data_IF_162480969030
#
_entry.id   IF_162480969030
#
_cell.length_a   1.000
_cell.length_b   1.000
_cell.length_c   1.000
_cell.angle_alpha   90.00
_cell.angle_beta   90.00
_cell.angle_gamma   90.00
#
_symmetry.space_group_name_H-M   'P 1'
#
loop_
_entity.id
_entity.type
_entity.pdbx_description
1 polymer ?
#
# COMPACT_ATOMS: atom_id res chain seq x y z
N UNK A 1 28.51 10.37 -51.02
CA UNK A 1 27.84 9.22 -50.35
C UNK A 1 27.87 10.16 -49.21
N UNK A 2 27.25 10.91 -48.58
CA UNK A 2 26.98 12.35 -47.33
C UNK A 2 26.02 11.41 -46.66
N UNK A 3 26.31 10.78 -45.30
CA UNK A 3 25.51 10.29 -43.96
C UNK A 3 24.43 11.51 -43.14
N UNK A 4 23.66 11.89 -44.10
CA UNK A 4 22.55 12.54 -43.20
C UNK A 4 22.44 11.48 -41.73
N UNK A 5 23.24 12.15 -40.33
CA UNK A 5 23.03 11.84 -39.21
C UNK A 5 21.91 12.31 -39.05
N UNK A 6 19.93 11.43 -38.77
CA UNK A 6 19.08 12.22 -38.01
C UNK A 6 19.41 12.17 -36.47
N UNK A 7 19.32 13.37 -36.31
CA UNK A 7 19.35 14.23 -35.25
C UNK A 7 17.83 13.84 -34.65
N UNK A 8 17.88 12.68 -33.27
CA UNK A 8 16.27 12.45 -32.57
C UNK A 8 16.50 13.89 -31.74
N UNK A 9 15.43 14.66 -32.04
CA UNK A 9 14.92 15.53 -31.61
C UNK A 9 14.58 15.11 -30.20
N UNK A 10 14.69 15.28 -29.29
CA UNK A 10 14.39 15.28 -27.48
C UNK A 10 13.12 15.60 -27.80
N UNK A 11 11.98 14.83 -27.57
CA UNK A 11 10.81 15.53 -27.50
C UNK A 11 10.78 15.64 -25.81
N UNK A 12 10.77 16.85 -25.30
CA UNK A 12 10.38 17.57 -24.71
C UNK A 12 9.42 17.25 -24.11
N UNK A 13 8.83 16.70 -23.44
CA UNK A 13 8.00 16.39 -22.68
C UNK A 13 7.01 17.81 -22.11
N UNK A 14 6.29 17.87 -22.89
CA UNK A 14 5.34 19.34 -22.10
C UNK A 14 4.62 19.11 -20.89
N UNK A 15 4.98 20.16 -20.07
CA UNK A 15 4.81 19.85 -19.09
C UNK A 15 3.28 20.04 -18.52
N UNK A 16 3.05 18.96 -18.06
CA UNK A 16 1.37 18.91 -18.02
C UNK A 16 0.89 19.55 -16.63
N UNK A 17 0.83 20.97 -17.27
CA UNK A 17 0.26 21.69 -15.78
C UNK A 17 -1.21 21.29 -15.04
N UNK A 18 -0.89 20.70 -14.20
CA UNK A 18 -2.07 19.66 -13.12
C UNK A 18 -3.50 20.83 -12.86
N UNK A 19 -4.40 19.85 -13.14
CA UNK A 19 -5.62 21.04 -13.68
C UNK A 19 -6.18 21.35 -12.42
N UNK A 20 -5.51 21.28 -10.94
CA UNK A 20 -6.55 21.75 -9.94
C UNK A 20 -6.09 23.08 -10.40
N UNK A 21 -7.58 23.63 -9.66
CA UNK A 21 -7.44 24.98 -9.25
C UNK A 21 -6.42 25.70 -7.97
N UNK A 22 -5.60 26.86 -8.34
CA UNK A 22 -5.05 27.28 -6.99
C UNK A 22 -6.65 28.07 -6.64
N UNK A 23 -6.70 27.84 -4.84
CA UNK A 23 -7.38 28.92 -4.37
C UNK A 23 -7.47 30.39 -4.23
N UNK A 24 -8.76 31.13 -4.08
CA UNK A 24 -9.03 32.27 -4.17
C UNK A 24 -8.62 33.07 -3.25
N UNK A 25 -7.61 34.15 -2.82
CA UNK A 25 -7.90 34.36 -1.44
C UNK A 25 -8.64 34.97 -0.57
N UNK A 26 -10.07 34.91 -1.40
CA UNK A 26 -11.62 34.85 -0.29
C UNK A 26 -11.48 33.38 0.09
N UNK A 27 -11.27 32.19 -0.73
CA UNK A 27 -11.80 30.77 0.09
C UNK A 27 -10.09 30.50 1.29
N UNK A 28 -9.49 31.01 0.96
CA UNK A 28 -8.39 31.24 1.98
C UNK A 28 -8.69 32.00 3.31
N UNK A 29 -9.39 33.35 3.71
CA UNK A 29 -10.06 33.73 4.24
C UNK A 29 -11.04 33.33 4.83
N UNK A 30 -11.86 32.56 3.99
CA UNK A 30 -13.23 32.01 4.84
C UNK A 30 -13.24 30.96 5.26
N UNK A 31 -11.53 29.81 5.10
CA UNK A 31 -11.33 29.28 5.73
C UNK A 31 -10.41 28.99 6.99
N UNK A 32 -9.91 30.28 7.23
CA UNK A 32 -9.19 31.47 8.72
C UNK A 32 -7.44 30.91 8.71
N UNK A 33 -7.13 30.82 7.38
CA UNK A 33 -6.00 30.50 6.65
C UNK A 33 -4.79 31.52 7.46
N UNK A 34 -5.37 32.60 7.15
CA UNK A 34 -4.47 34.13 8.17
C UNK A 34 -4.36 34.16 9.18
N UNK A 35 -4.99 33.85 10.17
CA UNK A 35 -4.98 33.54 11.65
C UNK A 35 -3.04 32.69 11.90
N UNK A 36 -2.55 33.21 12.39
CA UNK A 36 -1.38 32.72 13.04
C UNK A 36 -1.29 32.81 14.64
N UNK A 37 -0.51 32.26 15.69
CA UNK A 37 -0.16 32.37 16.84
C UNK A 37 -0.08 33.73 17.66
N UNK A 38 -0.31 33.45 18.81
CA UNK A 38 0.53 35.00 19.87
C UNK A 38 1.49 35.40 19.43
N UNK A 39 2.02 36.51 19.95
CA UNK A 39 3.47 37.14 19.39
C UNK A 39 4.48 36.42 20.12
N UNK A 40 3.94 36.20 21.62
CA UNK A 40 5.12 35.25 22.91
C UNK A 40 5.11 34.16 22.06
N UNK A 41 4.57 33.31 20.77
CA UNK A 41 4.96 31.72 20.85
C UNK A 41 5.88 32.18 19.51
N UNK A 42 5.65 33.11 18.67
CA UNK A 42 5.99 33.47 16.93
C UNK A 42 7.54 33.37 16.99
N UNK A 43 7.96 32.26 15.82
CA UNK A 43 9.74 32.37 15.13
C UNK A 43 9.93 33.72 14.39
N UNK A 44 10.99 34.17 14.66
CA UNK A 44 11.43 35.49 14.06
C UNK A 44 11.91 34.78 12.43
N UNK A 45 12.33 34.00 12.27
CA UNK A 45 12.41 33.88 10.82
C UNK A 45 10.74 33.50 9.72
N UNK A 46 9.63 33.38 10.49
CA UNK A 46 8.77 33.77 10.10
C UNK A 46 8.24 34.88 9.46
N UNK A 47 8.57 36.06 10.28
CA UNK A 47 8.87 37.77 9.75
C UNK A 47 8.19 37.78 8.02
N UNK A 48 8.76 37.35 7.09
CA UNK A 48 8.79 37.35 5.98
C UNK A 48 7.33 36.62 5.52
N UNK A 49 6.57 36.43 6.74
CA UNK A 49 5.19 35.60 6.09
C UNK A 49 4.34 36.50 6.82
N UNK A 50 4.83 37.29 7.86
CA UNK A 50 3.48 37.74 8.79
C UNK A 50 2.88 39.33 8.06
N UNK A 51 1.66 39.55 7.88
CA UNK A 51 1.60 40.66 7.22
C UNK A 51 1.35 41.77 8.78
N UNK A 52 0.25 41.31 9.53
CA UNK A 52 0.05 42.50 10.47
C UNK A 52 0.23 41.69 11.72
N UNK A 53 0.02 42.20 13.03
CA UNK A 53 -0.11 41.76 14.22
C UNK A 53 -1.46 42.58 14.72
N UNK A 54 -2.67 41.87 14.94
CA UNK A 54 -4.08 42.67 15.41
C UNK A 54 -4.58 41.84 16.87
N UNK A 55 -4.23 42.92 17.91
CA UNK A 55 -5.00 42.07 19.03
C UNK A 55 -4.26 40.88 20.06
N UNK A 56 -2.68 41.21 19.36
CA UNK A 56 -1.94 39.86 20.18
C UNK A 56 -1.70 38.77 19.52
N UNK A 57 -2.32 38.78 17.77
CA UNK A 57 -2.69 37.69 17.38
C UNK A 57 -1.54 38.08 15.88
N UNK A 58 -0.82 37.22 15.53
CA UNK A 58 -0.25 37.72 14.28
C UNK A 58 -1.06 37.17 12.62
N UNK A 59 -1.41 38.01 12.01
CA UNK A 59 -1.94 37.55 10.78
C UNK A 59 -0.56 36.94 9.81
N UNK A 60 -1.35 36.24 9.02
CA UNK A 60 -0.18 35.96 7.78
C UNK A 60 -0.42 36.54 6.96
N UNK A 61 0.14 36.84 5.92
CA UNK A 61 -0.21 37.08 4.12
C UNK A 61 -0.68 36.07 3.04
N UNK A 62 -1.60 36.21 2.96
CA UNK A 62 -2.52 35.60 2.08
C UNK A 62 -1.79 35.50 0.12
N UNK A 63 -1.51 36.50 0.32
CA UNK A 63 -0.60 37.08 -0.93
C UNK A 63 0.10 36.05 -1.58
N UNK A 64 1.05 35.97 -0.57
CA UNK A 64 2.27 34.84 -0.28
C UNK A 64 2.25 33.56 -0.28
N UNK A 65 0.76 33.28 0.58
CA UNK A 65 0.18 32.02 0.70
C UNK A 65 0.02 31.81 -0.86
N UNK A 66 -0.60 32.49 -1.13
CA UNK A 66 -1.22 31.57 -3.02
C UNK A 66 -0.10 31.46 -3.60
N UNK A 67 0.83 32.58 -3.70
CA UNK A 67 1.96 32.40 -4.84
C UNK A 67 2.70 31.21 -4.63
N UNK A 68 2.77 30.32 -3.12
CA UNK A 68 3.32 29.84 -3.06
C UNK A 68 2.46 28.52 -2.78
N UNK A 69 1.55 28.27 -2.63
CA UNK A 69 0.59 27.32 -3.03
C UNK A 69 0.50 27.00 -4.59
N UNK A 70 0.54 27.80 -5.43
CA UNK A 70 0.90 27.64 -6.77
C UNK A 70 2.02 27.02 -6.84
N UNK A 71 3.21 27.59 -6.67
CA UNK A 71 4.21 27.13 -7.14
C UNK A 71 4.59 25.33 -6.44
N UNK A 72 3.76 25.31 -5.00
CA UNK A 72 3.79 23.73 -4.57
C UNK A 72 3.16 22.83 -5.72
N UNK A 73 2.18 23.12 -5.55
CA UNK A 73 0.74 22.57 -6.44
C UNK A 73 2.17 22.29 -7.98
N UNK A 74 2.87 22.72 -8.24
CA UNK A 74 3.88 22.97 -10.00
C UNK A 74 4.59 21.64 -9.15
N UNK A 75 5.35 21.74 -8.54
CA UNK A 75 6.33 21.00 -7.68
C UNK A 75 6.05 19.82 -7.50
N UNK A 76 4.55 19.63 -6.76
CA UNK A 76 3.96 18.31 -6.46
C UNK A 76 3.36 17.35 -7.76
N UNK A 77 2.75 18.42 -8.63
CA UNK A 77 2.68 17.39 -9.91
C UNK A 77 4.11 16.91 -10.45
N UNK A 78 4.98 17.17 -10.54
CA UNK A 78 6.45 16.99 -11.24
C UNK A 78 6.84 15.72 -10.08
N UNK A 79 6.44 15.96 -8.83
CA UNK A 79 7.05 15.07 -7.46
C UNK A 79 5.85 13.36 -7.62
N UNK A 80 4.65 13.64 -8.00
CA UNK A 80 3.96 12.75 -8.39
C UNK A 80 4.43 11.81 -9.14
N UNK A 81 4.50 12.14 -10.64
CA UNK A 81 5.09 11.51 -11.59
C UNK A 81 6.26 10.41 -11.09
N UNK A 82 7.16 11.18 -10.37
CA UNK A 82 8.66 10.25 -10.11
C UNK A 82 8.24 9.28 -8.69
N UNK A 83 7.41 9.57 -7.79
CA UNK A 83 6.82 8.64 -7.12
C UNK A 83 5.71 8.95 -6.24
N UNK A 84 5.80 7.88 -5.21
CA UNK A 84 4.52 8.19 -3.90
C UNK A 84 4.78 9.28 -3.03
N UNK A 85 3.91 9.74 -3.08
CA UNK A 85 3.73 10.84 -1.58
C UNK A 85 3.36 10.30 -0.48
N UNK A 86 4.16 10.97 0.44
CA UNK A 86 3.53 10.70 1.75
C UNK A 86 2.93 11.94 2.48
N UNK A 87 1.42 11.82 3.04
CA UNK A 87 0.97 12.84 3.84
C UNK A 87 1.18 12.24 5.34
N UNK A 88 1.61 13.35 6.50
CA UNK A 88 2.06 13.40 7.46
C UNK A 88 0.83 14.53 8.51
N UNK A 89 0.17 14.04 9.46
CA UNK A 89 0.03 14.79 10.57
C UNK A 89 -0.69 13.91 11.43
N UNK A 90 0.30 14.08 12.66
CA UNK A 90 -0.22 13.39 14.08
C UNK A 90 -1.22 14.48 14.85
N UNK A 91 -1.74 15.63 14.37
CA UNK A 91 -1.95 16.49 15.27
C UNK A 91 -3.84 15.76 15.22
N UNK A 92 -4.37 16.13 16.35
CA UNK A 92 -5.61 15.39 16.62
C UNK A 92 -6.74 16.46 15.16
N UNK A 93 -6.36 17.19 15.01
CA UNK A 93 -7.62 18.12 13.77
C UNK A 93 -6.61 17.45 12.46
N UNK A 94 -5.92 17.02 12.32
CA UNK A 94 -5.45 17.06 11.31
C UNK A 94 -5.54 15.43 10.51
N UNK A 95 -5.37 14.94 11.50
CA UNK A 95 -5.29 13.10 11.61
C UNK A 95 -6.68 12.17 10.92
N UNK A 96 -7.41 13.15 11.14
CA UNK A 96 -8.59 12.63 10.20
C UNK A 96 -8.71 12.98 9.11
N UNK A 97 -8.28 13.96 8.64
CA UNK A 97 -8.50 14.77 7.40
C UNK A 97 -7.32 14.07 6.24
N UNK A 98 -5.94 14.01 6.94
CA UNK A 98 -5.13 13.36 6.65
C UNK A 98 -5.35 12.05 5.93
N UNK A 99 -6.12 11.37 6.99
CA UNK A 99 -6.63 9.89 6.68
C UNK A 99 -7.34 9.27 4.96
N UNK A 100 -8.79 10.64 5.20
CA UNK A 100 -9.45 10.42 4.57
C UNK A 100 -9.11 11.08 3.30
N UNK A 101 -8.21 12.34 3.23
CA UNK A 101 -7.84 12.83 1.64
C UNK A 101 -6.67 11.87 1.08
N UNK A 102 -5.67 10.92 2.02
CA UNK A 102 -4.71 10.44 1.37
C UNK A 102 -5.48 8.74 0.84
N UNK A 103 -6.25 8.17 1.71
CA UNK A 103 -7.45 7.21 1.39
C UNK A 103 -7.56 7.47 0.37
N UNK A 104 -8.76 8.44 0.02
CA UNK A 104 -9.58 9.14 -1.54
C UNK A 104 -8.75 9.10 -2.43
N UNK A 105 -7.12 9.71 -2.60
CA UNK A 105 -6.38 10.47 -3.53
C UNK A 105 -5.59 9.44 -4.03
N UNK A 106 -5.67 8.23 -3.34
CA UNK A 106 -4.35 6.90 -3.62
C UNK A 106 -3.10 7.56 -2.86
N UNK A 107 -2.56 8.59 -1.87
CA UNK A 107 -1.21 8.69 -1.11
C UNK A 107 -0.92 7.78 -0.28
N UNK A 108 0.00 7.38 0.32
CA UNK A 108 0.08 7.10 1.60
C UNK A 108 0.16 8.06 3.01
N UNK A 109 -0.10 7.69 3.97
CA UNK A 109 -0.17 8.75 5.20
C UNK A 109 0.04 7.85 6.77
N UNK A 110 0.31 9.11 7.61
CA UNK A 110 0.69 8.62 9.01
C UNK A 110 -0.17 9.82 9.83
N UNK A 111 -0.94 9.05 10.46
CA UNK A 111 -1.98 10.47 11.00
C UNK A 111 -2.19 10.04 12.64
N UNK A 112 -1.10 8.50 12.88
CA UNK A 112 -1.16 8.60 14.79
C UNK A 112 0.18 8.85 14.51
N UNK A 113 1.08 8.30 15.17
CA UNK A 113 2.45 8.66 15.41
C UNK A 113 3.37 8.16 14.79
N UNK A 114 4.34 9.11 14.15
CA UNK A 114 5.72 8.76 13.74
C UNK A 114 6.38 7.69 13.87
N UNK A 115 6.60 6.73 13.22
CA UNK A 115 7.49 5.13 13.35
C UNK A 115 9.16 6.11 13.25
N UNK A 116 9.77 5.99 14.28
CA UNK A 116 11.19 6.41 14.66
C UNK A 116 12.12 5.72 13.24
N UNK A 117 12.73 6.20 12.07
CA UNK A 117 13.64 5.12 11.10
C UNK A 117 12.90 5.13 9.78
N UNK A 118 11.54 5.55 9.73
CA UNK A 118 10.44 5.80 8.45
C UNK A 118 11.43 5.62 7.21
N UNK A 119 12.41 6.49 7.23
CA UNK A 119 13.33 6.91 6.46
C UNK A 119 14.89 6.39 6.04
N UNK A 120 15.07 6.38 7.30
CA UNK A 120 16.60 5.97 7.81
C UNK A 120 16.38 4.55 8.19
N UNK A 121 15.80 3.93 8.35
CA UNK A 121 15.44 2.30 8.58
C UNK A 121 14.04 1.51 7.96
N UNK A 122 14.14 1.73 6.70
CA UNK A 122 12.65 1.55 5.83
C UNK A 122 12.88 0.13 5.54
N UNK A 123 14.40 -0.42 5.48
CA UNK A 123 14.19 -2.50 5.37
C UNK A 123 13.69 -2.76 6.56
N UNK A 124 14.18 -2.41 7.71
CA UNK A 124 13.41 -2.78 9.16
C UNK A 124 11.77 -2.85 8.96
N UNK A 125 11.58 -1.35 8.88
CA UNK A 125 10.40 -0.95 8.88
C UNK A 125 8.87 -2.04 8.12
N UNK A 126 9.54 -1.77 6.67
CA UNK A 126 8.81 -2.89 5.66
C UNK A 126 8.49 -4.12 5.99
N UNK A 127 9.69 -5.23 6.74
CA UNK A 127 9.18 -6.65 7.52
C UNK A 127 8.59 -5.86 8.38
N UNK A 128 8.29 -5.41 8.93
CA UNK A 128 7.28 -5.30 10.51
C UNK A 128 6.03 -4.71 9.51
N UNK A 129 6.15 -4.12 8.46
CA UNK A 129 4.35 -4.28 7.84
C UNK A 129 3.99 -5.89 7.35
N UNK A 130 4.86 -5.97 6.43
CA UNK A 130 4.62 -7.63 5.85
C UNK A 130 4.25 -8.30 7.26
N UNK A 131 5.00 -8.46 8.08
CA UNK A 131 4.64 -8.99 9.17
C UNK A 131 2.66 -8.68 9.70
N UNK A 132 2.56 -7.71 9.84
CA UNK A 132 1.04 -6.86 10.04
C UNK A 132 0.35 -7.57 8.89
N UNK A 133 0.56 -7.54 7.74
CA UNK A 133 0.02 -8.26 6.93
C UNK A 133 -0.56 -9.62 6.55
N UNK A 134 1.06 -10.12 6.63
CA UNK A 134 0.66 -11.72 7.31
C UNK A 134 0.08 -12.40 8.65
N UNK A 135 -0.51 -11.69 10.08
CA UNK A 135 -1.37 -11.60 11.08
C UNK A 135 -2.30 -11.48 10.69
N UNK A 136 -2.79 -10.26 10.09
CA UNK A 136 -4.24 -9.99 9.54
C UNK A 136 -4.90 -11.09 8.59
N UNK A 137 -3.93 -11.64 7.48
CA UNK A 137 -4.16 -12.78 6.82
C UNK A 137 -4.64 -14.20 7.51
N UNK A 138 -3.58 -14.29 8.80
CA UNK A 138 -4.03 -15.34 9.28
C UNK A 138 -4.98 -15.02 10.35
N UNK A 139 -5.72 -14.11 10.60
CA UNK A 139 -6.78 -13.54 11.77
C UNK A 139 -8.16 -13.87 10.72
N UNK A 140 -7.67 -13.19 9.41
CA UNK A 140 -9.27 -13.48 8.95
C UNK A 140 -9.31 -14.97 8.09
N UNK A 141 -8.54 -16.32 8.15
CA UNK A 141 -8.80 -17.32 8.36
C UNK A 141 -8.65 -18.76 9.36
N UNK A 142 -9.15 -17.05 10.43
CA UNK A 142 -9.78 -17.32 11.78
C UNK A 142 -8.79 -17.94 12.50
N UNK A 143 -7.21 -18.35 12.22
CA UNK A 143 -6.14 -18.55 12.69
C UNK A 143 -6.52 -20.53 14.07
N UNK A 144 -6.54 -20.97 13.22
CA UNK A 144 -6.83 -22.40 13.94
C UNK A 144 -5.77 -23.26 14.63
N UNK A 145 -4.46 -23.14 14.11
CA UNK A 145 -3.58 -23.11 14.21
C UNK A 145 -3.02 -23.03 16.23
N UNK A 146 -3.88 -21.56 16.67
CA UNK A 146 -3.79 -21.15 17.94
C UNK A 146 -4.26 -20.93 18.71
N UNK A 147 -3.77 -20.81 20.26
CA UNK A 147 -4.55 -20.99 20.84
C UNK A 147 -5.67 -19.70 21.04
N UNK A 148 -6.70 -19.89 21.80
CA UNK A 148 -7.63 -18.81 22.08
C UNK A 148 -6.70 -17.50 22.38
N UNK A 149 -5.47 -17.76 23.33
CA UNK A 149 -4.94 -17.00 24.29
C UNK A 149 -4.06 -16.37 22.76
N UNK A 150 -3.17 -16.86 22.15
CA UNK A 150 -2.68 -16.30 21.52
C UNK A 150 -3.30 -15.51 20.35
N UNK A 151 -4.59 -16.20 19.76
CA UNK A 151 -5.30 -15.31 18.89
C UNK A 151 -5.48 -13.99 19.42
N UNK A 152 -5.89 -13.84 20.59
CA UNK A 152 -6.04 -12.24 20.95
C UNK A 152 -5.17 -11.68 21.44
N UNK A 153 -3.96 -12.24 21.83
CA UNK A 153 -2.75 -11.39 21.84
C UNK A 153 -1.99 -11.10 20.32
N UNK A 154 -2.61 -11.45 19.01
CA UNK A 154 -2.16 -11.64 17.64
C UNK A 154 -2.99 -10.53 17.41
N UNK A 155 -4.32 -10.96 17.71
CA UNK A 155 -5.09 -9.52 17.21
C UNK A 155 -4.86 -8.45 17.64
N UNK A 156 -4.49 -8.25 19.20
CA UNK A 156 -3.81 -6.87 20.10
C UNK A 156 -3.10 -6.32 19.65
N UNK A 157 -1.64 -7.43 18.56
CA UNK A 157 -1.30 -6.49 18.37
C UNK A 157 -0.90 -6.55 16.97
N UNK A 158 -2.19 -7.07 16.10
CA UNK A 158 -2.11 -6.77 14.89
C UNK A 158 -3.15 -5.02 14.58
N UNK A 159 -4.16 -4.92 15.74
CA UNK A 159 -4.95 -3.70 15.58
C UNK A 159 -3.46 -2.41 16.54
N UNK A 160 -2.66 -2.78 16.84
CA UNK A 160 -1.64 -1.60 17.90
C UNK A 160 -1.08 -1.75 16.60
N UNK A 161 -0.30 -2.45 15.33
CA UNK A 161 0.28 -2.46 14.53
C UNK A 161 -0.32 -1.34 12.98
N UNK A 162 -1.29 -1.80 13.35
CA UNK A 162 -2.44 -1.42 12.04
C UNK A 162 -2.75 0.29 12.95
N UNK A 163 -3.06 0.48 13.99
CA UNK A 163 -2.62 1.86 14.18
C UNK A 163 -1.91 2.69 14.27
N UNK A 164 -0.65 2.81 13.55
CA UNK A 164 0.53 2.96 12.95
C UNK A 164 1.09 2.87 12.03
N UNK A 165 0.88 1.93 11.04
CA UNK A 165 1.20 1.02 9.82
C UNK A 165 0.27 1.00 8.69
N UNK A 166 -0.83 1.49 8.79
CA UNK A 166 -2.16 1.22 8.43
C UNK A 166 -1.93 2.55 7.00
N UNK A 167 -1.28 3.57 6.99
CA UNK A 167 -0.95 4.37 5.79
C UNK A 167 -0.02 4.35 5.24
N UNK A 168 1.34 3.52 5.83
CA UNK A 168 1.98 3.01 4.72
C UNK A 168 2.26 1.39 4.20
N UNK A 169 0.78 0.55 4.49
CA UNK A 169 1.15 -0.30 4.36
C UNK A 169 2.09 -1.42 2.88
N UNK A 170 1.34 -0.55 1.60
CA UNK A 170 1.89 -1.00 0.56
C UNK A 170 2.64 -0.26 0.02
N UNK A 171 3.41 0.45 0.88
CA UNK A 171 4.81 1.37 0.55
C UNK A 171 6.16 0.55 0.17
N UNK A 172 6.22 0.38 -1.29
CA UNK A 172 7.51 -0.44 -1.16
C UNK A 172 8.19 0.10 -1.35
N UNK A 173 8.73 1.90 -1.99
CA UNK A 173 10.00 2.54 -1.71
C UNK A 173 9.76 3.41 -1.21
N UNK A 174 10.67 4.63 -1.02
CA UNK A 174 11.21 5.84 -0.06
C UNK A 174 9.76 7.06 -0.86
N UNK A 175 9.37 7.46 -0.26
CA UNK A 175 8.45 8.78 -1.12
C UNK A 175 9.34 9.44 -1.88
N UNK A 176 8.75 9.86 -3.08
CA UNK A 176 9.23 11.15 -3.88
C UNK A 176 9.21 12.63 -3.19
N UNK A 177 7.94 12.68 -2.04
CA UNK A 177 8.26 13.86 -1.22
C UNK A 177 7.00 13.65 0.17
N UNK A 178 7.15 14.72 0.93
CA UNK A 178 6.49 14.35 2.17
C UNK A 178 5.48 15.91 2.76
N UNK A 179 4.55 15.89 2.37
CA UNK A 179 3.67 16.81 3.00
C UNK A 179 3.28 16.55 4.40
N UNK A 180 4.03 17.39 5.14
CA UNK A 180 3.64 17.32 6.47
C UNK A 180 2.62 18.79 7.15
N UNK A 181 1.87 18.38 7.72
CA UNK A 181 0.96 19.47 8.59
C UNK A 181 1.45 19.44 10.01
N UNK A 182 1.49 20.89 10.58
CA UNK A 182 2.33 21.53 11.47
C UNK A 182 3.91 20.72 11.46
N UNK A 183 4.83 21.92 10.56
CA UNK A 183 6.31 21.49 11.02
C UNK A 183 6.76 21.52 12.47
N UNK A 184 5.87 22.18 13.55
CA UNK A 184 7.02 22.08 14.92
C UNK A 184 6.36 20.70 15.41
N UNK A 185 5.51 20.13 15.25
CA UNK A 185 4.60 18.77 16.10
C UNK A 185 5.99 17.70 15.09
N UNK A 186 5.50 17.78 13.92
CA UNK A 186 6.36 16.76 13.01
C UNK A 186 7.88 16.85 12.69
N UNK A 187 8.56 17.20 13.81
CA UNK A 187 10.41 17.75 13.52
C UNK A 187 10.58 16.33 13.82
N UNK A 188 10.34 15.24 13.29
CA UNK A 188 10.74 14.21 13.52
C UNK A 188 10.44 13.44 11.96
N UNK A 189 9.77 13.91 11.58
CA UNK A 189 9.79 13.24 10.03
C UNK A 189 10.22 14.82 9.30
N UNK A 190 10.66 15.79 9.54
CA UNK A 190 11.27 16.69 8.94
C UNK A 190 12.70 15.99 9.24
N UNK A 191 13.42 16.44 10.40
CA UNK A 191 14.63 15.64 10.34
C UNK A 191 14.76 14.10 9.59
N UNK A 192 14.22 13.37 9.26
CA UNK A 192 14.47 12.23 8.94
C UNK A 192 14.31 12.52 7.19
N UNK A 193 13.73 13.30 6.67
CA UNK A 193 13.43 13.57 5.62
C UNK A 193 14.54 14.35 5.18
N UNK A 194 14.98 15.44 5.57
CA UNK A 194 16.62 15.75 4.94
C UNK A 194 17.52 14.36 5.35
N UNK A 195 17.80 13.75 6.23
CA UNK A 195 18.64 12.89 5.68
C UNK A 195 18.53 12.35 4.61
N UNK A 196 17.66 11.63 4.40
CA UNK A 196 17.12 11.11 2.93
C UNK A 196 17.11 11.81 1.98
N UNK A 197 17.09 12.93 2.34
CA UNK A 197 17.28 14.06 0.79
C UNK A 197 16.05 13.75 0.31
N UNK A 198 14.89 13.61 0.91
CA UNK A 198 13.29 13.68 0.43
C UNK A 198 12.81 15.47 0.46
N UNK A 199 12.44 15.81 -0.68
CA UNK A 199 11.76 17.07 -0.60
C UNK A 199 10.40 17.33 0.40
N UNK A 200 10.18 18.50 1.12
CA UNK A 200 9.51 18.68 2.39
C UNK A 200 8.52 19.54 1.70
N UNK A 201 7.33 19.45 1.68
CA UNK A 201 5.99 20.49 1.50
C UNK A 201 5.39 20.55 3.02
N UNK A 202 5.38 21.54 3.47
CA UNK A 202 4.97 21.39 4.81
C UNK A 202 3.76 22.88 5.11
N UNK A 203 2.77 23.17 5.53
CA UNK A 203 2.33 23.62 6.81
C UNK A 203 2.27 24.44 7.56
N UNK A 204 3.14 25.75 7.31
CA UNK A 204 3.55 26.28 8.37
C UNK A 204 3.37 27.62 9.02
N UNK A 205 2.39 27.37 10.16
CA UNK A 205 2.17 28.68 11.00
C UNK A 205 3.75 29.22 11.81
N UNK A 206 2.87 30.89 12.21
CA UNK A 206 3.87 31.48 12.79
C UNK A 206 4.72 31.24 13.86
N UNK A 207 4.37 29.56 14.84
CA UNK A 207 5.80 29.21 15.60
C UNK A 207 6.32 28.18 14.58
N UNK A 208 6.60 28.53 13.25
CA UNK A 208 7.62 27.11 12.92
C UNK A 208 8.80 27.62 12.42
N UNK A 209 9.72 27.03 11.81
CA UNK A 209 10.96 27.79 11.35
C UNK A 209 10.89 26.95 9.51
N UNK A 210 10.91 28.58 8.93
CA UNK A 210 10.45 28.23 6.95
C UNK A 210 11.48 27.11 6.73
N UNK A 211 13.31 27.33 6.98
CA UNK A 211 14.29 27.31 6.84
C UNK A 211 14.02 25.73 6.90
N UNK A 212 13.09 25.16 7.42
CA UNK A 212 13.34 23.58 7.73
C UNK A 212 12.49 22.51 6.69
N UNK A 213 12.08 23.51 5.64
CA UNK A 213 11.24 23.25 4.62
C UNK A 213 11.28 23.72 3.15
N UNK A 214 11.34 22.92 1.97
CA UNK A 214 11.74 23.13 0.85
C UNK A 214 10.26 24.25 0.30
N UNK A 215 9.39 23.71 0.09
CA UNK A 215 7.91 23.81 0.25
C UNK A 215 7.19 24.80 1.14
N UNK A 216 7.66 25.85 1.72
CA UNK A 216 6.66 26.03 3.02
C UNK A 216 5.16 27.15 2.42
N UNK A 217 4.20 26.44 2.92
CA UNK A 217 2.61 27.39 3.27
C UNK A 217 2.59 27.44 4.17
N UNK A 218 2.52 29.36 3.95
CA UNK A 218 1.95 29.49 5.44
C UNK A 218 0.54 29.55 5.59
N UNK A 219 0.41 29.02 6.49
CA UNK A 219 -1.61 29.74 6.97
C UNK A 219 -1.99 28.52 8.65
N UNK A 220 -2.69 28.90 9.03
CA UNK A 220 -3.18 27.93 9.93
C UNK A 220 -3.39 26.71 10.06
N UNK A 221 -2.52 26.18 11.65
CA UNK A 221 -2.27 24.64 11.65
C UNK A 221 -3.09 24.28 12.67
N UNK A 222 -3.65 25.04 13.47
CA UNK A 222 -5.44 25.25 14.12
C UNK A 222 -6.62 24.71 13.97
N UNK A 223 -6.85 25.37 12.68
CA UNK A 223 -8.22 25.49 11.89
C UNK A 223 -8.64 24.52 11.32
N UNK A 224 -9.13 23.23 11.67
CA UNK A 224 -9.78 22.36 11.08
C UNK A 224 -10.54 23.09 9.31
N UNK A 225 -10.79 24.02 9.57
CA UNK A 225 -11.27 24.08 7.82
C UNK A 225 -10.09 24.50 7.11
N UNK A 226 -8.90 25.32 7.50
CA UNK A 226 -7.65 25.66 6.95
C UNK A 226 -7.00 24.42 6.48
N UNK A 227 -6.69 23.46 7.59
CA UNK A 227 -5.93 22.05 7.43
C UNK A 227 -7.03 21.21 6.15
N UNK A 228 -8.17 21.18 6.39
CA UNK A 228 -9.14 20.80 4.73
C UNK A 228 -8.87 21.36 3.69
N UNK A 229 -8.77 22.35 3.74
CA UNK A 229 -9.12 23.33 2.36
C UNK A 229 -7.45 22.89 1.65
N UNK A 230 -6.35 22.73 2.49
CA UNK A 230 -4.87 23.04 1.85
C UNK A 230 -4.74 21.36 1.53
N UNK A 231 -4.96 20.62 2.61
CA UNK A 231 -5.11 19.16 2.62
C UNK A 231 -5.49 18.83 1.09
N UNK A 232 -6.93 19.07 1.14
CA UNK A 232 -7.56 18.94 -0.26
C UNK A 232 -6.99 19.02 -1.54
N UNK A 233 -6.81 20.33 -1.39
CA UNK A 233 -6.23 20.78 -2.65
C UNK A 233 -4.84 19.93 -2.95
N UNK A 234 -4.08 19.52 -2.04
CA UNK A 234 -2.99 19.01 -2.19
C UNK A 234 -2.88 17.30 -2.63
N UNK A 235 -3.89 16.78 -1.90
CA UNK A 235 -4.71 15.37 -2.28
C UNK A 235 -5.24 15.55 -3.91
N UNK A 236 -5.82 16.59 -4.06
CA UNK A 236 -6.07 16.48 -5.98
C UNK A 236 -5.35 16.26 -6.45
N UNK A 237 -4.43 16.77 -6.49
CA UNK A 237 -3.14 17.34 -7.11
C UNK A 237 -2.76 15.42 -7.40
N UNK A 238 -2.31 15.21 -6.14
CA UNK A 238 -1.66 13.32 -6.01
C UNK A 238 -2.75 12.86 -6.56
N UNK A 239 -4.43 12.80 -6.86
CA UNK A 239 -5.28 12.08 -7.23
C UNK A 239 -5.08 11.89 -8.73
N UNK A 240 -4.58 13.04 -9.35
CA UNK A 240 -4.39 13.11 -10.89
C UNK A 240 -3.44 12.18 -11.32
N UNK A 241 -2.57 11.32 -10.82
CA UNK A 241 -1.09 10.66 -10.99
C UNK A 241 -2.13 9.38 -11.28
N UNK A 242 -1.37 8.65 -12.46
CA UNK A 242 -1.56 7.11 -12.75
C UNK A 242 -1.64 5.88 -11.07
N UNK A 243 -0.47 7.02 -10.64
CA UNK A 243 -0.03 6.03 -9.42
C UNK A 243 -0.78 5.55 -8.48
N UNK A 244 -1.34 6.91 -7.70
CA UNK A 244 -2.48 6.88 -7.10
C UNK A 244 -3.80 5.96 -7.20
N UNK A 245 -3.60 5.95 -8.31
CA UNK A 245 -4.98 5.15 -9.03
C UNK A 245 -4.93 3.55 -8.43
N UNK A 246 -3.30 3.30 -8.91
CA UNK A 246 -3.06 1.70 -8.44
C UNK A 246 -2.92 1.51 -7.06
N UNK A 247 -2.61 2.40 -6.03
CA UNK A 247 -2.65 2.40 -4.56
C UNK A 247 -3.93 2.52 -4.09
N UNK A 248 -4.76 3.24 -4.56
CA UNK A 248 -6.55 2.99 -4.17
C UNK A 248 -6.81 1.50 -4.87
N UNK A 249 -6.62 1.17 -6.10
CA UNK A 249 -6.76 -0.35 -6.27
C UNK A 249 -5.86 -1.67 -5.40
N UNK A 250 -5.16 -1.22 -5.31
CA UNK A 250 -4.17 -2.34 -4.36
C UNK A 250 -5.19 -2.34 -2.42
N UNK A 251 -5.59 -1.22 -2.32
CA UNK A 251 -6.20 -0.83 -0.98
C UNK A 251 -7.16 -1.69 -0.77
N UNK A 252 -7.70 -1.79 -2.19
CA UNK A 252 -9.49 -2.34 -2.40
C UNK A 252 -9.24 -4.04 -2.62
N UNK A 253 -8.18 -3.82 -3.16
CA UNK A 253 -7.70 -5.72 -3.58
C UNK A 253 -7.40 -6.26 -2.25
N UNK A 254 -6.90 -5.74 -1.48
CA UNK A 254 -7.04 -6.37 0.11
C UNK A 254 -8.20 -6.66 1.06
N UNK A 255 -8.60 -5.58 1.01
CA UNK A 255 -9.90 -5.49 1.39
C UNK A 255 -10.72 -6.12 0.99
N UNK A 256 -10.89 -6.76 0.08
CA UNK A 256 -11.96 -7.71 -0.74
C UNK A 256 -11.27 -8.84 -0.17
N UNK A 257 -9.66 -9.13 -0.58
CA UNK A 257 -8.84 -10.67 -0.56
C UNK A 257 -9.27 -10.85 1.24
N UNK A 258 -9.41 -10.12 2.15
CA UNK A 258 -9.55 -9.96 3.61
C UNK A 258 -10.87 -10.84 3.93
N UNK A 259 -11.94 -10.43 3.13
CA UNK A 259 -13.62 -10.65 3.35
C UNK A 259 -13.65 -11.84 2.88
N UNK A 260 -13.01 -12.16 1.58
CA UNK A 260 -13.18 -13.48 1.20
C UNK A 260 -12.86 -14.25 2.03
N UNK A 261 -11.33 -14.53 2.60
CA UNK A 261 -10.91 -15.41 3.67
C UNK A 261 -11.56 -14.89 5.04
N UNK A 262 -12.77 -13.96 5.56
CA UNK A 262 -13.48 -14.24 6.33
C UNK A 262 -14.74 -15.13 6.38
N UNK A 263 -15.21 -15.00 4.95
CA UNK A 263 -16.52 -15.57 4.28
C UNK A 263 -16.16 -17.04 4.47
N UNK A 264 -15.17 -17.66 3.46
CA UNK A 264 -14.35 -19.16 3.41
C UNK A 264 -14.19 -19.71 5.26
N UNK A 265 -13.49 -18.78 6.25
CA UNK A 265 -13.80 -19.56 6.97
C UNK A 265 -15.20 -19.61 7.87
N UNK A 266 -16.19 -18.74 7.68
CA UNK A 266 -17.60 -18.34 8.62
C UNK A 266 -18.36 -19.91 7.78
N UNK A 267 -17.80 -20.02 6.52
CA UNK A 267 -18.75 -21.15 6.02
C UNK A 267 -18.25 -22.63 6.20
N UNK A 268 -17.02 -22.33 6.49
CA UNK A 268 -16.09 -24.01 6.91
C UNK A 268 -16.95 -24.16 8.38
N UNK A 269 -16.75 -23.09 9.14
CA UNK A 269 -17.04 -23.37 10.42
C UNK A 269 -18.62 -23.68 10.70
N UNK A 270 -19.70 -22.72 9.81
CA UNK A 270 -20.50 -23.32 9.65
C UNK A 270 -21.04 -25.41 9.06
N UNK A 271 -19.94 -25.34 8.70
CA UNK A 271 -20.20 -26.95 7.85
C UNK A 271 -19.61 -27.58 8.79
N UNK A 272 -18.40 -27.30 9.78
CA UNK A 272 -18.15 -27.95 10.42
C UNK A 272 -19.12 -28.09 11.84
N UNK A 273 -19.99 -26.79 11.99
CA UNK A 273 -20.66 -27.30 13.02
C UNK A 273 -22.13 -28.14 12.82
N UNK A 274 -22.69 -27.96 11.82
CA UNK A 274 -23.30 -29.29 10.63
C UNK A 274 -23.25 -30.35 10.98
N UNK A 275 -22.29 -30.77 10.58
CA UNK A 275 -21.72 -31.75 10.46
C UNK A 275 -21.54 -32.60 12.16
N UNK A 276 -20.67 -31.76 12.88
CA UNK A 276 -20.60 -32.58 14.22
C UNK A 276 -22.82 -32.25 15.20
N UNK A 277 -23.36 -31.85 14.63
CA UNK A 277 -24.58 -31.71 15.07
C UNK A 277 -25.10 -33.41 14.53
N UNK A 278 -25.02 -33.41 13.14
CA UNK A 278 -25.27 -34.81 12.94
C UNK A 278 -25.15 -35.95 12.97
N UNK A 279 -23.57 -35.90 13.36
CA UNK A 279 -23.00 -36.86 14.03
C UNK A 279 -23.20 -36.83 15.65
N UNK A 280 -23.75 -35.95 16.29
CA UNK A 280 -23.85 -36.04 17.75
C UNK A 280 -25.59 -36.93 17.60
N UNK A 281 -26.84 -36.42 16.52
CA UNK A 281 -27.92 -36.63 16.32
C UNK A 281 -27.98 -38.14 15.65
N UNK A 282 -26.64 -38.80 15.17
CA UNK A 282 -26.73 -40.39 14.79
C UNK A 282 -25.95 -40.87 16.21
N UNK A 283 -25.05 -40.18 17.07
CA UNK A 283 -24.88 -41.11 18.11
C UNK A 283 -25.83 -41.23 19.19
N UNK A 284 -26.75 -40.57 18.91
CA UNK A 284 -27.81 -40.11 20.24
C UNK A 284 -28.68 -41.48 19.34
N UNK A 285 -28.74 -41.19 18.71
CA UNK A 285 -30.10 -42.58 17.76
C UNK A 285 -29.62 -44.02 18.04
N UNK A 286 -28.06 -44.15 17.73
CA UNK A 286 -27.08 -45.34 18.12
C UNK A 286 -27.53 -45.51 19.19
N UNK A 287 -27.20 -45.07 20.54
CA UNK A 287 -27.41 -45.13 21.73
C UNK A 287 -29.08 -45.49 22.09
N UNK A 288 -29.85 -45.21 22.06
CA UNK A 288 -31.08 -45.09 21.73
C UNK A 288 -32.27 -45.82 21.28
N UNK A 289 -31.20 -47.33 21.23
CA UNK A 289 -31.42 -48.66 20.19
C UNK A 289 -32.13 -48.44 19.19
N UNK A 290 -32.46 -47.99 18.72
CA UNK A 290 -33.55 -47.58 17.38
C UNK A 290 -32.09 -47.93 16.12
N UNK A 291 -32.09 -49.34 15.90
CA UNK A 291 -31.50 -49.81 15.10
C UNK A 291 -32.46 -49.67 13.74
N UNK A 292 -32.67 -48.45 13.31
CA UNK A 292 -33.12 -48.53 12.14
C UNK A 292 -32.67 -49.21 11.13
N UNK A 293 -33.40 -50.43 10.74
CA UNK A 293 -33.47 -51.04 9.58
C UNK A 293 -32.62 -50.35 8.29
N UNK A 294 -31.92 -49.83 7.83
CA UNK A 294 -31.59 -49.08 6.91
C UNK A 294 -31.13 -50.35 6.02
N UNK A 295 -31.98 -50.63 4.86
CA UNK A 295 -31.38 -51.25 3.32
C UNK A 295 -29.93 -51.31 3.26
N UNK A 296 -29.17 -51.77 3.28
CA UNK A 296 -27.56 -51.60 3.23
C UNK A 296 -27.49 -50.99 1.67
N UNK A 297 -27.28 -50.08 1.61
CA UNK A 297 -26.74 -49.62 1.34
C UNK A 297 -25.46 -49.46 1.29
N UNK A 298 -24.66 -50.27 1.10
CA UNK A 298 -23.18 -50.68 1.48
C UNK A 298 -23.09 -49.54 0.58
N UNK A 299 -21.98 -48.00 1.44
CA UNK A 299 -21.32 -47.50 1.18
C UNK A 299 -20.16 -48.70 1.03
N UNK A 300 -19.70 -48.78 -0.04
CA UNK A 300 -18.56 -49.99 -0.32
C UNK A 300 -17.68 -48.10 -0.60
N UNK A 301 -16.85 -48.67 0.48
CA UNK A 301 -15.91 -47.93 0.66
C UNK A 301 -14.67 -48.70 -0.72
N UNK A 302 -15.43 -47.42 -1.74
CA UNK A 302 -14.21 -47.71 -2.72
C UNK A 302 -13.32 -47.14 -2.18
N UNK A 303 -12.37 -47.92 -2.05
CA UNK A 303 -11.09 -47.49 -1.81
C UNK A 303 -10.64 -47.69 -3.16
N UNK A 304 -10.92 -45.71 -4.08
CA UNK A 304 -10.83 -45.35 -5.37
C UNK A 304 -9.12 -46.42 -5.55
N UNK A 305 -10.10 -47.25 -6.73
CA UNK A 305 -9.33 -48.09 -6.98
C UNK A 305 -7.94 -47.01 -8.39
N UNK A 306 -7.32 -47.00 -7.38
CA UNK A 306 -6.25 -46.10 -7.86
C UNK A 306 -5.58 -46.34 -9.22
N UNK A 307 -5.66 -47.67 -9.20
CA UNK A 307 -4.95 -48.37 -10.20
C UNK A 307 -5.86 -48.04 -11.57
N UNK A 308 -6.99 -47.82 -11.84
CA UNK A 308 -7.51 -46.36 -13.12
C UNK A 308 -7.20 -45.46 -13.21
N UNK A 309 -6.48 -44.34 -11.94
CA UNK A 309 -5.82 -43.18 -12.02
C UNK A 309 -4.03 -43.38 -12.49
N UNK A 310 -4.05 -44.42 -11.82
CA UNK A 310 -2.73 -44.53 -11.92
C UNK A 310 -2.21 -45.20 -13.35
N UNK A 311 -3.03 -46.04 -13.79
CA UNK A 311 -2.88 -46.45 -15.35
C UNK A 311 -3.43 -45.02 -16.36
N UNK A 312 -4.51 -44.92 -16.37
CA UNK A 312 -4.78 -42.94 -16.68
C UNK A 312 -3.46 -42.45 -16.66
N UNK A 313 -2.63 -41.97 -15.51
CA UNK A 313 -1.57 -41.08 -15.07
C UNK A 313 -0.47 -41.83 -15.82
N UNK A 314 -0.10 -42.75 -16.05
CA UNK A 314 1.04 -43.61 -16.62
C UNK A 314 0.74 -43.84 -18.21
N UNK A 315 -0.35 -43.20 -18.49
CA UNK A 315 -0.73 -42.61 -19.98
C UNK A 315 -0.85 -41.91 -20.31
N UNK A 316 -1.05 -40.63 -19.48
CA UNK A 316 -0.97 -39.29 -19.80
C UNK A 316 0.03 -39.69 -19.55
N UNK A 317 1.31 -40.40 -18.56
CA UNK A 317 2.66 -39.71 -18.73
C UNK A 317 3.59 -40.06 -19.94
N UNK A 318 3.64 -41.31 -20.77
CA UNK A 318 3.51 -41.60 -21.95
C UNK A 318 3.50 -41.12 -23.06
N UNK A 319 2.05 -40.20 -22.65
CA UNK A 319 1.54 -39.35 -23.98
C UNK A 319 2.35 -38.04 -23.50
N UNK A 320 2.92 -37.57 -22.40
CA UNK A 320 3.87 -36.44 -21.92
C UNK A 320 5.36 -36.76 -22.56
N UNK A 321 5.67 -37.79 -22.64
CA UNK A 321 7.32 -38.41 -22.30
C UNK A 321 7.44 -38.42 -24.26
N UNK A 322 6.46 -38.62 -24.76
CA UNK A 322 6.50 -38.85 -26.43
C UNK A 322 6.54 -37.46 -27.81
N UNK A 323 6.12 -36.43 -26.21
CA UNK A 323 5.99 -35.24 -27.23
C UNK A 323 7.44 -34.64 -27.72
N UNK A 324 7.82 -34.25 -28.23
CA UNK A 324 9.08 -33.68 -29.27
C UNK A 324 9.43 -32.37 -28.68
N UNK A 325 11.06 -32.05 -28.45
CA UNK A 325 11.32 -31.01 -27.74
C UNK A 325 11.10 -29.72 -28.29
N UNK A 326 10.89 -30.14 -29.54
CA UNK A 326 10.07 -28.64 -30.61
C UNK A 326 9.08 -28.24 -30.10
N UNK A 327 8.11 -29.07 -29.03
CA UNK A 327 6.74 -28.51 -28.95
C UNK A 327 6.57 -27.96 -27.55
N UNK A 328 8.09 -27.54 -26.95
CA UNK A 328 8.28 -26.65 -25.72
C UNK A 328 8.16 -25.26 -25.75
N UNK A 329 8.19 -24.93 -27.46
CA UNK A 329 7.98 -23.09 -27.42
C UNK A 329 9.13 -23.30 -27.02
N UNK A 330 10.38 -23.29 -26.78
CA UNK A 330 12.07 -23.17 -26.52
C UNK A 330 12.87 -22.27 -27.85
N UNK A 331 13.81 -21.37 -27.82
CA UNK A 331 14.40 -20.99 -28.95
C UNK A 331 14.92 -21.96 -30.00
N UNK A 332 15.21 -21.55 -31.34
CA UNK A 332 15.59 -22.55 -32.27
C UNK A 332 16.95 -22.44 -32.15
N UNK A 333 17.58 -22.15 -31.41
CA UNK A 333 19.48 -22.36 -30.89
C UNK A 333 19.41 -23.49 -29.61
N UNK A 334 18.56 -23.33 -28.55
CA UNK A 334 18.78 -24.25 -27.70
C UNK A 334 17.56 -25.54 -28.34
N UNK A 335 16.90 -25.54 -29.00
CA UNK A 335 16.31 -26.47 -29.83
C UNK A 335 17.58 -27.94 -30.73
N UNK A 336 18.42 -26.58 -31.16
CA UNK A 336 19.40 -26.83 -31.91
C UNK A 336 20.69 -27.99 -31.13
N UNK A 337 20.90 -27.22 -29.93
CA UNK A 337 21.87 -27.43 -28.84
C UNK A 337 21.20 -28.72 -28.48
N UNK A 338 19.86 -28.84 -27.98
CA UNK A 338 19.28 -30.28 -27.29
C UNK A 338 19.58 -31.50 -28.41
N UNK A 339 19.27 -31.06 -29.87
CA UNK A 339 19.27 -32.13 -30.50
C UNK A 339 20.95 -32.49 -31.02
N UNK A 340 21.71 -31.64 -30.90
CA UNK A 340 22.89 -31.86 -30.82
C UNK A 340 24.09 -32.54 -29.61
N UNK A 341 23.21 -32.93 -28.62
CA UNK A 341 23.25 -33.56 -27.63
C UNK A 341 22.23 -34.78 -27.19
N UNK A 342 21.79 -34.95 -28.36
CA UNK A 342 20.92 -36.74 -28.15
C UNK A 342 19.16 -36.24 -27.39
N UNK A 343 19.29 -35.17 -26.81
CA UNK A 343 17.91 -34.42 -26.48
C UNK A 343 16.95 -34.67 -27.16
N UNK A 344 15.96 -35.46 -27.75
CA UNK A 344 14.98 -35.39 -28.74
C UNK A 344 14.34 -35.81 -28.32
N UNK A 345 13.39 -36.05 -26.98
CA UNK A 345 11.90 -36.18 -26.40
C UNK A 345 12.45 -35.50 -24.57
N UNK A 346 10.82 -35.01 -24.63
CA UNK A 346 10.96 -34.90 -23.12
C UNK A 346 11.25 -35.79 -21.79
N UNK A 347 11.35 -37.13 -22.13
CA UNK A 347 11.86 -38.01 -21.69
C UNK A 347 13.37 -38.22 -21.04
N UNK A 348 14.04 -37.50 -22.07
CA UNK A 348 15.65 -37.55 -21.82
C UNK A 348 15.78 -36.25 -21.09
N UNK A 349 14.88 -35.61 -20.96
CA UNK A 349 15.47 -34.31 -19.87
C UNK A 349 15.19 -34.49 -18.26
N UNK A 350 14.48 -36.01 -18.25
CA UNK A 350 13.92 -36.23 -17.01
C UNK A 350 15.18 -36.79 -16.49
N UNK A 351 16.01 -36.28 -15.65
CA UNK A 351 17.48 -36.84 -14.79
C UNK A 351 18.10 -35.83 -15.05
N UNK A 352 18.24 -34.82 -15.63
CA UNK A 352 19.34 -34.22 -15.61
C UNK A 352 18.89 -33.29 -14.85
N UNK A 353 20.41 -32.72 -14.45
CA UNK A 353 20.12 -31.52 -13.23
C UNK A 353 19.88 -29.92 -13.80
N UNK A 354 19.85 -28.83 -13.06
CA UNK A 354 19.80 -27.77 -13.86
C UNK A 354 21.32 -27.11 -13.99
N UNK A 355 22.47 -27.69 -13.92
CA UNK A 355 23.74 -27.47 -14.28
C UNK A 355 24.27 -28.16 -15.51
N UNK A 356 23.65 -29.23 -15.82
CA UNK A 356 23.93 -30.40 -16.76
C UNK A 356 23.54 -29.49 -18.09
N UNK A 357 22.18 -29.11 -18.18
CA UNK A 357 21.52 -28.46 -19.10
C UNK A 357 22.01 -27.06 -19.29
N UNK A 358 22.66 -26.65 -18.45
CA UNK A 358 23.82 -24.82 -18.49
C UNK A 358 24.97 -25.47 -19.34
N UNK A 359 25.19 -26.26 -19.41
CA UNK A 359 26.52 -26.61 -19.76
C UNK A 359 25.97 -26.79 -21.25
N UNK A 360 25.45 -27.49 -22.11
CA UNK A 360 24.67 -27.46 -23.21
C UNK A 360 24.41 -26.66 -24.17
#
# INVERSE_FOLDING_TARGET
MENKKEVVVETQTLNKVSNVKTPEILDLLKAGCHFGHKKSAWNPRMKQYIYEERNGIHIIDLVKTQELITATIKALSELTEKGNILFVGTKGQAASIVEKVATENGAFYVNKRWPGGLFTNFDTIKKSVQGLVKMEESLARGGEDLVKKERLFMQRESEKMDRIYKGIKFMDKLPAAVVVVDSKVEKLAIKEAKIAHIPIIALIDTNCNPDLVDYPIPANDDSLKSISLLVEILGQVVGESKKSQGIVALRNSQKATLETLAKQYAEQKERSARMEEEDRERMKSLREGKVAESKGTVVRVVKKDISGEIAAAEEAKKIVDSKSVEDLGLSVRIVKALAENGIKNVSDLSGKTKEDLVEI
#
